data_IF_885977770011
#
_entry.id   IF_885977770011
#
_cell.length_a   1.000
_cell.length_b   1.000
_cell.length_c   1.000
_cell.angle_alpha   90.00
_cell.angle_beta   90.00
_cell.angle_gamma   90.00
#
_symmetry.space_group_name_H-M   'P 1'
#
loop_
_entity.id
_entity.type
_entity.pdbx_description
1 polymer ?
#
# COMPACT_ATOMS: atom_id res chain seq x y z
N UNK A 1 19.81 -6.21 7.23
CA UNK A 1 20.29 -5.99 8.62
C UNK A 1 19.48 -6.62 9.86
N UNK A 2 20.02 -6.66 11.04
CA UNK A 2 19.45 -7.23 12.20
C UNK A 2 20.12 -6.12 13.02
N UNK A 3 18.68 -5.32 13.83
CA UNK A 3 19.18 -3.80 14.47
C UNK A 3 19.37 -4.04 15.75
N UNK A 4 20.16 -3.77 16.88
CA UNK A 4 19.21 -4.11 18.22
C UNK A 4 18.18 -3.44 18.31
N UNK A 5 17.70 -2.18 18.09
CA UNK A 5 16.19 -1.43 18.67
C UNK A 5 14.84 -1.66 17.56
N UNK A 6 15.63 -2.61 16.47
CA UNK A 6 14.46 -2.09 15.33
C UNK A 6 14.46 -3.73 14.52
N UNK A 7 14.97 -5.07 15.34
CA UNK A 7 15.06 -6.06 14.83
C UNK A 7 15.65 -6.29 13.41
N UNK A 8 15.13 -7.58 12.64
CA UNK A 8 15.25 -7.60 11.50
C UNK A 8 14.94 -6.16 10.45
N UNK A 9 15.59 -5.50 9.59
CA UNK A 9 15.22 -4.38 8.65
C UNK A 9 15.51 -4.72 7.01
N UNK A 10 14.71 -4.05 6.87
CA UNK A 10 14.96 -3.95 4.66
C UNK A 10 15.26 -2.46 4.79
N UNK A 11 16.10 -2.29 4.30
CA UNK A 11 16.57 -0.74 3.74
C UNK A 11 17.25 -1.35 2.03
N UNK A 12 16.32 0.07 1.44
CA UNK A 12 15.92 0.13 0.09
C UNK A 12 17.00 1.61 0.05
N UNK A 13 18.11 2.05 -0.68
CA UNK A 13 18.79 3.08 -1.30
C UNK A 13 19.05 4.20 0.12
N UNK A 14 19.86 2.90 0.88
CA UNK A 14 19.60 3.60 2.85
C UNK A 14 18.62 4.27 3.41
N UNK A 15 17.23 4.06 3.10
CA UNK A 15 16.50 4.60 3.51
C UNK A 15 15.89 2.91 4.30
N UNK A 16 15.30 3.13 5.40
CA UNK A 16 14.88 2.24 6.39
C UNK A 16 13.33 1.83 5.62
N UNK A 17 12.96 0.89 4.97
CA UNK A 17 11.65 0.75 4.80
C UNK A 17 10.34 -0.21 5.80
N UNK A 18 11.28 -1.04 6.63
CA UNK A 18 10.43 -1.75 7.26
C UNK A 18 11.40 -2.52 8.34
N UNK A 19 10.72 -2.61 9.76
CA UNK A 19 11.56 -3.15 10.42
C UNK A 19 10.58 -4.25 11.49
N UNK A 20 11.08 -5.32 11.51
CA UNK A 20 10.20 -6.35 12.34
C UNK A 20 9.21 -5.69 14.01
N UNK A 21 9.97 -4.66 14.35
CA UNK A 21 9.41 -4.27 15.50
C UNK A 21 8.27 -3.49 15.78
N UNK A 22 8.02 -3.04 14.67
CA UNK A 22 7.11 -1.55 14.92
C UNK A 22 5.57 -2.34 13.26
N UNK A 23 6.57 -3.22 12.33
CA UNK A 23 5.80 -3.41 10.98
C UNK A 23 4.32 -3.56 11.80
N UNK A 24 3.62 -4.66 12.57
CA UNK A 24 2.65 -5.16 12.54
C UNK A 24 1.60 -4.11 12.97
N UNK A 25 2.06 -2.70 13.78
CA UNK A 25 1.31 -1.78 14.34
C UNK A 25 1.21 -0.69 13.19
N UNK A 26 2.11 -0.23 11.93
CA UNK A 26 2.00 0.01 10.87
C UNK A 26 1.11 -0.35 9.76
N UNK A 27 1.50 -2.01 9.55
CA UNK A 27 0.39 -2.61 8.68
C UNK A 27 -0.93 -2.40 9.03
N UNK A 28 -1.66 -2.61 10.45
CA UNK A 28 -2.68 -2.91 10.93
C UNK A 28 -3.73 -1.35 11.19
N UNK A 29 -2.76 -0.40 11.28
CA UNK A 29 -3.09 0.73 11.34
C UNK A 29 -3.76 1.43 9.82
N UNK A 30 -2.90 0.87 8.98
CA UNK A 30 -2.67 1.89 7.47
C UNK A 30 -3.76 0.49 6.89
N UNK A 31 -4.03 -0.29 7.04
CA UNK A 31 -5.12 -1.32 6.79
C UNK A 31 -6.60 -0.12 7.43
N UNK A 32 -6.37 -0.61 8.90
CA UNK A 32 -7.57 -0.54 9.48
C UNK A 32 -8.24 0.70 9.10
N UNK A 33 -7.43 2.12 9.18
CA UNK A 33 -8.10 3.25 9.09
C UNK A 33 -8.69 3.80 7.96
N UNK A 34 -8.27 3.10 6.88
CA UNK A 34 -9.16 3.10 5.48
C UNK A 34 -10.69 2.01 5.33
N UNK A 35 -10.45 1.35 6.48
CA UNK A 35 -11.74 0.16 6.11
C UNK A 35 -13.39 1.45 6.57
N UNK A 36 -14.07 1.21 5.05
CA UNK A 36 -15.43 1.56 5.52
C UNK A 36 -16.58 0.69 6.29
N UNK A 37 -16.02 0.33 7.45
CA UNK A 37 -17.50 -0.54 8.26
C UNK A 37 -18.39 -0.51 7.62
N UNK A 38 -18.99 0.65 6.47
CA UNK A 38 -20.63 0.00 6.19
C UNK A 38 -20.69 -1.13 4.69
N UNK A 39 -19.28 -1.44 4.48
CA UNK A 39 -19.18 -2.32 3.30
C UNK A 39 -18.51 -3.40 3.69
N UNK A 40 -19.05 -4.48 2.87
CA UNK A 40 -17.97 -6.03 2.95
C UNK A 40 -16.65 -5.44 2.21
N UNK A 41 -15.66 -6.16 2.67
CA UNK A 41 -14.44 -6.10 2.08
C UNK A 41 -14.14 -7.16 0.72
N UNK A 42 -15.14 -6.46 0.00
CA UNK A 42 -14.95 -7.40 -1.37
C UNK A 42 -13.38 -7.87 -2.29
N UNK A 43 -12.93 -6.22 -2.54
CA UNK A 43 -11.74 -6.37 -3.27
C UNK A 43 -10.99 -5.27 -2.81
N UNK A 44 -9.54 -5.59 -2.92
CA UNK A 44 -8.67 -4.26 -2.79
C UNK A 44 -7.68 -4.29 -4.29
N UNK A 45 -7.03 -3.36 -3.88
CA UNK A 45 -6.04 -3.05 -4.60
C UNK A 45 -4.75 -2.69 -3.96
N UNK A 46 -3.63 -3.27 -3.57
CA UNK A 46 -2.49 -2.64 -2.65
C UNK A 46 -0.91 -2.09 -4.09
N UNK A 47 -0.60 -1.31 -3.68
CA UNK A 47 0.15 -0.83 -4.87
C UNK A 47 1.39 -0.76 -4.14
N UNK A 48 2.29 -1.28 -4.08
CA UNK A 48 3.36 -1.23 -3.68
C UNK A 48 3.65 -2.34 -2.50
N UNK A 49 4.10 -1.90 -1.12
CA UNK A 49 4.20 -2.32 0.11
C UNK A 49 4.44 -4.04 -0.14
N UNK A 50 5.85 -4.28 -1.02
CA UNK A 50 6.81 -5.22 -1.08
C UNK A 50 6.87 -6.28 0.46
N UNK A 51 6.91 -5.56 1.35
CA UNK A 51 7.45 -6.29 2.54
C UNK A 51 6.02 -7.58 2.90
N UNK A 52 4.84 -7.11 2.14
CA UNK A 52 3.33 -8.11 2.30
C UNK A 52 3.18 -8.01 3.40
N UNK A 53 3.26 -7.10 4.51
CA UNK A 53 2.52 -6.12 5.67
C UNK A 53 1.19 -5.61 5.57
N UNK A 54 0.64 -5.06 4.39
CA UNK A 54 -0.56 -4.86 3.38
C UNK A 54 -1.47 -5.94 3.64
N UNK A 55 -0.88 -6.79 2.51
CA UNK A 55 -1.29 -8.03 1.59
C UNK A 55 -1.87 -8.82 2.92
N UNK A 56 -1.17 -8.96 3.75
CA UNK A 56 -1.47 -10.00 5.07
C UNK A 56 -2.49 -9.02 6.09
N UNK A 57 -2.40 -7.75 6.28
CA UNK A 57 -3.56 -7.05 6.93
C UNK A 57 -5.17 -7.42 5.81
N UNK A 58 -4.56 -7.45 4.71
CA UNK A 58 -6.18 -7.48 3.96
C UNK A 58 -6.43 -8.74 4.18
N UNK A 59 -5.74 -9.76 3.95
CA UNK A 59 -6.58 -10.92 4.11
C UNK A 59 -7.33 -11.07 5.82
N UNK A 60 -6.57 -10.46 7.03
CA UNK A 60 -6.78 -11.17 7.87
C UNK A 60 -8.46 -10.12 8.04
N UNK A 61 -8.60 -8.96 7.09
CA UNK A 61 -9.74 -8.01 7.45
C UNK A 61 -10.98 -8.43 6.61
N UNK A 62 -10.73 -10.03 5.45
CA UNK A 62 -11.58 -10.82 4.97
C UNK A 62 -12.17 -10.28 3.79
N UNK A 63 -10.72 -9.87 3.10
CA UNK A 63 -10.83 -9.27 1.57
C UNK A 63 -11.17 -10.59 0.51
N UNK A 64 -11.89 -10.55 -0.23
CA UNK A 64 -12.35 -11.70 -0.76
C UNK A 64 -11.04 -11.96 -2.29
N UNK A 65 -10.78 -10.61 -2.82
CA UNK A 65 -9.90 -10.52 -3.46
C UNK A 65 -8.76 -9.53 -3.47
N UNK A 66 -7.52 -9.31 -3.65
CA UNK A 66 -6.69 -8.73 -3.05
C UNK A 66 -5.85 -8.92 -4.68
N UNK A 67 -5.69 -7.71 -5.37
CA UNK A 67 -4.68 -7.50 -6.90
C UNK A 67 -3.52 -6.45 -5.71
N UNK A 68 -2.24 -7.95 -5.67
CA UNK A 68 -0.99 -6.82 -5.12
C UNK A 68 -0.50 -6.27 -6.10
N UNK A 69 -0.53 -5.26 -6.53
CA UNK A 69 0.79 -4.76 -7.51
C UNK A 69 2.18 -4.06 -7.09
N UNK A 70 3.42 -4.77 -7.41
CA UNK A 70 4.59 -4.90 -6.88
C UNK A 70 5.44 -4.55 -7.94
N UNK A 71 6.38 -3.79 -8.35
CA UNK A 71 6.99 -3.71 -9.24
C UNK A 71 8.66 -4.53 -9.09
N UNK A 72 9.25 -4.66 -7.98
CA UNK A 72 9.97 -5.27 -8.13
C UNK A 72 10.26 -6.74 -7.08
N UNK A 73 9.67 -7.71 -7.83
CA UNK A 73 9.35 -9.58 -6.98
C UNK A 73 10.49 -9.75 -6.29
N UNK A 74 11.71 -9.33 -6.61
CA UNK A 74 12.80 -9.99 -5.56
C UNK A 74 12.60 -8.71 -4.05
N UNK A 75 11.75 -8.19 -3.91
CA UNK A 75 11.58 -7.59 -2.48
C UNK A 75 10.81 -8.19 -2.13
N UNK A 76 9.98 -8.91 -2.70
CA UNK A 76 9.14 -9.58 -1.50
C UNK A 76 9.48 -11.14 -1.76
N UNK A 77 10.27 -11.56 -2.31
CA UNK A 77 11.07 -12.65 -2.27
C UNK A 77 12.26 -12.42 -1.23
N UNK A 78 13.21 -11.43 -1.17
CA UNK A 78 13.63 -11.03 0.48
C UNK A 78 13.03 -11.01 1.50
N UNK A 79 12.26 -10.03 1.52
CA UNK A 79 11.16 -10.55 3.01
C UNK A 79 10.74 -11.65 2.99
N UNK A 80 10.06 -12.41 2.27
CA UNK A 80 9.74 -13.49 2.76
C UNK A 80 11.08 -14.63 3.30
N UNK A 81 12.25 -14.63 2.67
CA UNK A 81 13.37 -15.22 3.01
C UNK A 81 13.73 -14.66 4.49
N UNK A 82 13.54 -13.54 4.68
CA UNK A 82 14.35 -12.83 5.84
C UNK A 82 13.67 -12.28 6.89
N UNK A 83 12.52 -11.78 6.59
CA UNK A 83 11.82 -10.80 7.39
C UNK A 83 10.15 -11.40 7.92
N UNK A 84 10.57 -12.73 7.36
CA UNK A 84 9.90 -14.66 8.24
C UNK A 84 7.96 -13.97 7.71
N UNK A 85 7.97 -13.39 8.80
CA UNK A 85 6.24 -13.31 9.34
C UNK A 85 5.64 -12.15 9.12
N UNK A 86 6.29 -11.23 8.29
CA UNK A 86 5.49 -10.39 7.87
C UNK A 86 4.58 -10.37 7.21
N UNK A 87 4.45 -10.39 5.82
CA UNK A 87 4.27 -10.96 4.85
C UNK A 87 3.31 -12.19 4.91
N UNK A 88 3.73 -13.14 6.06
CA UNK A 88 2.68 -14.71 6.26
C UNK A 88 2.77 -15.27 4.87
N UNK A 89 3.74 -15.16 4.19
CA UNK A 89 2.94 -16.17 2.68
C UNK A 89 2.26 -15.78 1.99
N UNK A 90 1.92 -14.30 2.47
CA UNK A 90 0.92 -13.65 1.22
C UNK A 90 0.63 -14.20 -0.02
N UNK A 91 1.59 -13.74 -0.42
CA UNK A 91 1.57 -14.45 -2.06
C UNK A 91 1.02 -16.11 -2.14
N UNK A 92 1.19 -16.73 -1.35
CA UNK A 92 0.20 -18.23 -1.81
C UNK A 92 -1.10 -18.35 -1.20
N UNK A 93 -1.55 -17.30 -0.97
CA UNK A 93 -3.04 -17.51 -0.55
C UNK A 93 -4.03 -17.38 -2.05
N UNK A 94 -5.03 -17.70 -1.87
CA UNK A 94 -5.95 -17.74 -2.97
C UNK A 94 -6.66 -16.55 -3.39
N UNK A 95 -7.11 -16.11 -2.29
CA UNK A 95 -7.25 -14.63 -2.44
C UNK A 95 -6.28 -13.30 -2.94
N UNK A 96 -5.35 -13.97 -2.72
CA UNK A 96 -4.22 -12.81 -3.26
C UNK A 96 -3.62 -13.35 -4.68
N UNK A 97 -3.53 -12.34 -5.45
CA UNK A 97 -3.23 -12.11 -6.83
C UNK A 97 -1.87 -11.08 -7.04
N UNK A 98 -0.53 -11.88 -6.93
CA UNK A 98 0.49 -11.05 -7.42
C UNK A 98 0.06 -10.39 -8.72
N UNK A 99 0.54 -9.00 -9.00
CA UNK A 99 1.12 -8.81 -10.53
C UNK A 99 2.28 -7.88 -10.51
N UNK A 100 3.28 -8.49 -11.17
CA UNK A 100 4.34 -8.17 -11.27
C UNK A 100 4.83 -6.87 -12.30
N UNK A 101 5.31 -6.00 -11.76
CA UNK A 101 6.14 -4.95 -12.45
C UNK A 101 5.15 -3.39 -12.16
N UNK A 102 5.03 -2.30 -13.37
CA UNK A 102 4.82 -1.20 -13.11
C UNK A 102 3.13 -0.97 -13.00
N UNK A 103 2.92 -0.77 -11.63
CA UNK A 103 1.42 -0.73 -11.34
C UNK A 103 0.71 0.18 -12.00
N UNK A 104 1.07 1.45 -12.11
CA UNK A 104 0.44 2.04 -13.24
C UNK A 104 0.14 1.85 -14.28
N UNK A 105 1.10 1.19 -14.88
CA UNK A 105 0.60 0.58 -15.99
C UNK A 105 -0.52 -0.23 -16.25
N UNK A 106 -0.38 -1.46 -15.31
CA UNK A 106 -1.52 -2.84 -15.51
C UNK A 106 -2.80 -1.85 -14.53
N UNK A 107 -2.96 -1.03 -14.27
CA UNK A 107 -4.25 -1.14 -13.56
C UNK A 107 -5.06 0.13 -14.94
N UNK A 108 -4.55 0.54 -16.02
CA UNK A 108 -5.17 0.89 -17.23
C UNK A 108 -5.66 0.21 -17.71
N UNK A 109 -5.73 -1.78 -17.46
CA UNK A 109 -6.36 -2.61 -17.60
C UNK A 109 -7.39 -2.98 -17.68
N UNK A 110 -6.93 -2.30 -15.93
CA UNK A 110 -8.42 -2.85 -14.85
C UNK A 110 -9.94 -1.87 -15.04
N UNK A 111 -10.99 -2.64 -14.84
CA UNK A 111 -12.38 -2.44 -15.42
C UNK A 111 -12.60 -1.38 -14.48
N UNK A 112 -13.86 -0.20 -14.73
CA UNK A 112 -13.73 0.84 -14.07
C UNK A 112 -14.75 0.29 -13.19
N UNK A 113 -14.71 1.12 -11.51
CA UNK A 113 -15.43 0.66 -10.26
C UNK A 113 -15.25 -0.90 -9.80
N UNK A 114 -14.08 -0.97 -10.01
CA UNK A 114 -13.16 -2.56 -9.63
C UNK A 114 -13.19 -2.60 -8.10
N UNK A 115 -12.58 -1.89 -7.28
CA UNK A 115 -12.13 -1.99 -6.13
C UNK A 115 -13.15 -1.10 -5.06
N UNK A 116 -13.51 -1.71 -3.82
CA UNK A 116 -13.79 -1.38 -2.83
C UNK A 116 -12.45 -0.26 -1.91
N UNK A 117 -11.34 -0.89 -2.13
CA UNK A 117 -9.94 0.14 -1.66
C UNK A 117 -9.01 -0.35 -1.84
N UNK A 118 -8.32 0.66 -2.38
CA UNK A 118 -7.02 0.98 -2.93
C UNK A 118 -5.98 1.42 -1.83
N UNK A 119 -4.61 0.61 -1.63
CA UNK A 119 -3.95 0.81 -0.45
C UNK A 119 -2.40 1.53 -1.61
N UNK A 120 -2.45 2.51 -1.32
CA UNK A 120 -0.67 3.06 -1.94
C UNK A 120 0.15 3.00 -0.72
N UNK A 121 0.94 1.84 -0.88
CA UNK A 121 1.97 2.11 -0.01
C UNK A 121 3.75 2.36 -0.75
N UNK A 122 3.05 3.10 -1.00
CA UNK A 122 5.02 3.37 -1.84
C UNK A 122 5.60 4.65 -0.82
N UNK A 123 7.15 4.57 -1.47
CA UNK A 123 8.00 5.60 -0.72
C UNK A 123 7.13 7.01 -0.57
N UNK A 124 8.01 7.71 0.42
CA UNK A 124 6.88 9.14 0.67
C UNK A 124 8.11 10.30 0.21
N UNK A 125 8.62 9.83 -1.33
CA UNK A 125 9.36 10.85 -1.53
C UNK A 125 8.52 11.23 -2.71
N UNK A 126 9.05 12.81 -3.43
CA UNK A 126 8.83 13.77 -4.38
C UNK A 126 8.09 12.84 -5.55
N UNK A 127 8.99 11.95 -6.26
CA UNK A 127 8.68 11.09 -7.29
C UNK A 127 7.83 10.07 -6.83
N UNK A 128 7.55 9.95 -6.24
CA UNK A 128 6.38 8.91 -5.87
C UNK A 128 4.98 9.53 -5.79
N UNK A 129 4.90 11.06 -5.19
CA UNK A 129 4.15 11.42 -5.27
C UNK A 129 3.54 11.96 -6.66
N UNK A 130 4.72 12.76 -7.74
CA UNK A 130 4.57 13.43 -8.97
C UNK A 130 3.46 11.91 -9.28
N UNK A 131 4.36 10.91 -9.63
CA UNK A 131 3.82 9.50 -10.12
C UNK A 131 2.50 9.39 -9.71
N UNK A 132 1.70 9.14 -8.53
CA UNK A 132 0.67 8.95 -8.13
C UNK A 132 -0.41 10.07 -8.49
N UNK A 133 0.56 11.24 -8.41
CA UNK A 133 -0.59 12.78 -8.96
C UNK A 133 -0.78 12.46 -10.54
N UNK A 134 0.20 12.21 -11.33
CA UNK A 134 -0.14 11.88 -12.50
C UNK A 134 -1.28 10.47 -13.06
N UNK A 135 -1.43 9.55 -12.47
CA UNK A 135 -2.15 8.58 -12.61
C UNK A 135 -3.41 8.39 -11.55
N UNK A 136 -3.75 9.75 -11.00
CA UNK A 136 -4.79 9.95 -10.17
C UNK A 136 -5.93 9.61 -10.53
N UNK A 137 -5.98 10.06 -11.91
CA UNK A 137 -7.87 9.59 -12.76
C UNK A 137 -7.45 8.49 -13.06
N UNK A 138 -6.68 7.21 -12.89
CA UNK A 138 -6.59 5.80 -13.09
C UNK A 138 -7.52 5.12 -11.89
N UNK A 139 -6.18 5.74 -10.87
CA UNK A 139 -6.90 5.21 -9.56
C UNK A 139 -8.53 5.47 -9.02
N UNK A 140 -8.69 6.74 -9.17
CA UNK A 140 -10.35 7.79 -9.55
C UNK A 140 -11.75 5.99 -9.89
N UNK A 141 -10.88 5.81 -11.79
CA UNK A 141 -11.55 4.92 -12.32
C UNK A 141 -11.98 4.01 -11.60
N UNK A 142 -10.73 3.33 -11.66
CA UNK A 142 -11.06 1.92 -11.28
C UNK A 142 -11.34 1.84 -9.81
N UNK A 143 -11.75 2.89 -8.69
CA UNK A 143 -12.36 2.65 -7.31
C UNK A 143 -13.91 3.18 -8.04
N UNK A 144 -14.66 1.85 -6.73
CA UNK A 144 -15.87 2.32 -6.46
C UNK A 144 -16.72 3.32 -5.85
N UNK A 145 -17.77 3.46 -6.38
CA UNK A 145 -18.51 4.74 -5.95
C UNK A 145 -18.51 4.67 -4.24
N UNK A 146 -18.20 5.33 -3.39
CA UNK A 146 -18.42 5.32 -2.23
C UNK A 146 -16.72 4.34 -1.60
N UNK A 147 -16.15 3.91 -2.75
CA UNK A 147 -14.79 3.37 -2.47
C UNK A 147 -13.68 4.38 -2.01
N UNK A 148 -12.66 3.59 -1.25
CA UNK A 148 -11.52 4.37 -0.30
C UNK A 148 -10.22 4.06 -0.93
N UNK A 149 -9.43 5.41 -0.88
CA UNK A 149 -7.90 5.24 -1.29
C UNK A 149 -7.13 5.68 0.05
N UNK A 150 -6.39 5.02 0.81
CA UNK A 150 -5.24 4.74 1.49
C UNK A 150 -4.18 4.67 1.47
N UNK A 151 -3.32 6.03 1.65
CA UNK A 151 -1.90 6.17 1.41
C UNK A 151 -1.01 6.22 1.96
N UNK A 152 0.39 5.73 2.37
CA UNK A 152 1.79 6.48 3.07
C UNK A 152 1.65 7.50 2.37
N UNK A 153 1.96 8.72 3.64
CA UNK A 153 2.00 9.96 2.81
C UNK A 153 3.46 10.06 4.02
N UNK A 154 4.17 9.75 4.30
CA UNK A 154 5.26 10.08 5.25
C UNK A 154 4.92 10.82 6.77
N UNK A 155 5.76 11.09 7.62
CA UNK A 155 6.08 11.73 9.03
C UNK A 155 5.38 12.75 8.59
N UNK A 156 4.38 13.66 9.38
CA UNK A 156 3.90 15.17 9.40
C UNK A 156 4.72 15.70 10.34
N UNK A 157 5.61 15.32 11.32
CA UNK A 157 6.82 15.81 11.89
C UNK A 157 8.22 15.78 11.11
N UNK A 158 8.13 14.93 10.33
CA UNK A 158 9.40 14.92 9.75
C UNK A 158 9.62 15.19 8.10
N UNK A 159 8.52 14.99 7.63
CA UNK A 159 8.24 15.33 6.32
C UNK A 159 7.50 16.30 5.96
N UNK A 160 6.94 17.48 6.63
CA UNK A 160 5.37 18.14 6.62
C UNK A 160 5.34 18.62 5.47
N UNK A 161 6.46 18.88 4.47
CA UNK A 161 5.95 19.35 2.95
C UNK A 161 5.71 18.10 2.26
N UNK A 162 5.53 17.19 2.18
CA UNK A 162 5.45 16.01 1.56
C UNK A 162 4.07 15.60 1.96
N UNK A 163 3.69 15.48 2.86
CA UNK A 163 2.45 15.11 3.27
C UNK A 163 1.58 16.31 3.06
N UNK A 164 1.98 17.77 3.02
CA UNK A 164 0.88 18.95 2.29
C UNK A 164 1.13 18.39 1.36
N UNK A 165 1.73 18.33 0.05
CA UNK A 165 1.54 17.67 -1.38
C UNK A 165 0.77 16.65 -1.77
N UNK A 166 0.84 15.28 -0.53
CA UNK A 166 0.11 14.47 -0.86
C UNK A 166 -1.42 14.71 -0.97
N UNK A 167 -1.90 15.74 -0.11
CA UNK A 167 -3.22 16.27 0.68
C UNK A 167 -3.83 16.89 -0.48
N UNK A 168 -3.15 17.63 -0.99
CA UNK A 168 -3.03 18.69 -1.88
C UNK A 168 -3.40 17.80 -3.13
N UNK A 169 -3.23 16.63 -3.59
CA UNK A 169 -2.97 15.51 -4.72
C UNK A 169 -4.57 15.11 -4.37
N UNK A 170 -4.79 14.36 -3.25
CA UNK A 170 -5.97 13.58 -2.67
C UNK A 170 -7.14 14.91 -2.71
N UNK A 171 -6.85 16.23 -2.29
CA UNK A 171 -8.12 16.79 -2.32
C UNK A 171 -8.62 17.57 -2.99
N UNK A 172 -7.42 17.58 -4.55
CA UNK A 172 -8.32 17.70 -5.56
C UNK A 172 -8.82 16.71 -6.72
N UNK A 173 -8.94 15.50 -5.94
CA UNK A 173 -9.91 14.71 -6.62
C UNK A 173 -10.26 13.98 -5.82
N UNK A 174 -10.93 14.48 -4.69
CA UNK A 174 -11.82 13.50 -3.79
C UNK A 174 -12.50 14.60 -3.11
N UNK A 175 -11.69 16.13 -2.82
CA UNK A 175 -12.47 16.97 -1.52
C UNK A 175 -12.62 16.62 -0.50
N UNK A 176 -11.63 15.85 0.08
CA UNK A 176 -11.67 15.32 1.12
C UNK A 176 -10.67 14.35 1.88
N UNK A 177 -9.92 14.61 1.68
CA UNK A 177 -8.68 13.74 2.53
C UNK A 177 -8.21 14.26 3.89
N UNK A 178 -8.02 13.16 4.71
CA UNK A 178 -7.92 13.20 5.89
C UNK A 178 -6.65 12.58 5.94
N UNK A 179 -6.09 12.94 7.25
CA UNK A 179 -4.52 12.53 7.81
C UNK A 179 -5.11 11.77 8.67
#
# INVERSE_FOLDING_TARGET
>A
LDLEQFGKSLFIDGEIQVATSDEHLYSSTFVGSGLNLNRENERAAIIGGGDGGVARECISKKFNFIDWYELDPEVVEVCNKHLGDIGKKSTEKNSVKCVWGDAFESIKTVNEDTYDHIFVDLNDDQFCIDLAAKNMDSLVRILKPDGVITAQVGSQDKKPKQVDNWLNVFNKNFGNATL
#
